data_IF_722628592082
#
_entry.id   IF_722628592082
#
_cell.length_a   1.000
_cell.length_b   1.000
_cell.length_c   1.000
_cell.angle_alpha   90.00
_cell.angle_beta   90.00
_cell.angle_gamma   90.00
#
_symmetry.space_group_name_H-M   'P 1'
#
loop_
_entity.id
_entity.type
_entity.pdbx_description
1 polymer ?
#
# COMPACT_ATOMS: atom_id res chain seq x y z
N UNK A 1 14.35 24.51 -26.08
CA UNK A 1 14.48 24.61 -24.39
C UNK A 1 13.24 23.72 -23.94
N UNK A 2 13.85 22.55 -22.91
CA UNK A 2 13.12 21.91 -22.29
C UNK A 2 12.87 22.76 -21.00
N UNK A 3 11.75 22.89 -20.34
CA UNK A 3 11.44 23.91 -19.51
C UNK A 3 11.99 22.50 -18.20
N UNK A 4 12.21 23.15 -17.45
CA UNK A 4 13.00 21.94 -16.42
C UNK A 4 11.62 21.73 -15.14
N UNK A 5 10.89 20.70 -14.80
CA UNK A 5 10.04 20.27 -14.53
C UNK A 5 10.40 20.40 -12.89
N UNK A 6 9.99 21.24 -11.70
CA UNK A 6 10.12 21.14 -10.61
C UNK A 6 9.15 20.58 -9.67
N UNK A 7 9.11 19.26 -8.74
CA UNK A 7 8.64 19.14 -8.25
C UNK A 7 8.35 19.08 -6.72
N UNK A 8 8.29 20.20 -6.27
CA UNK A 8 8.22 20.44 -4.67
C UNK A 8 7.30 19.19 -4.49
N UNK A 9 8.03 18.92 -3.32
CA UNK A 9 7.02 17.48 -2.48
C UNK A 9 6.25 18.82 -1.39
N UNK A 10 5.07 18.85 -1.03
CA UNK A 10 4.14 19.50 -0.54
C UNK A 10 4.54 18.94 1.28
N UNK A 11 4.96 19.42 2.05
CA UNK A 11 5.04 19.35 3.49
C UNK A 11 3.94 18.12 4.06
N UNK A 12 2.62 17.89 3.85
CA UNK A 12 2.06 17.83 3.98
C UNK A 12 1.50 15.99 3.16
N UNK A 13 0.37 15.30 3.70
CA UNK A 13 0.37 13.73 3.04
C UNK A 13 0.22 14.21 1.43
N UNK A 14 0.67 13.03 0.82
CA UNK A 14 0.20 13.28 -0.69
C UNK A 14 -1.13 12.76 -0.94
N UNK A 15 -1.53 11.64 -0.29
CA UNK A 15 -2.51 10.35 -0.18
C UNK A 15 -3.42 11.00 0.95
N UNK A 16 -4.74 11.13 0.89
CA UNK A 16 -5.80 11.45 1.92
C UNK A 16 -6.71 10.14 1.75
N UNK A 17 -7.90 9.99 2.90
CA UNK A 17 -8.80 9.59 2.75
C UNK A 17 -9.40 10.07 1.77
N UNK A 18 -10.83 9.90 1.71
CA UNK A 18 -11.89 10.50 1.02
C UNK A 18 -12.52 11.32 2.13
N UNK A 19 -13.06 12.52 1.93
CA UNK A 19 -13.75 12.99 3.70
C UNK A 19 -15.09 11.79 3.80
N UNK A 20 -15.87 11.11 3.01
CA UNK A 20 -16.81 10.45 3.25
C UNK A 20 -16.47 8.96 2.82
N UNK A 21 -15.15 8.74 3.01
CA UNK A 21 -14.85 7.45 3.25
C UNK A 21 -15.09 6.69 4.63
N UNK A 22 -16.25 5.60 4.59
CA UNK A 22 -17.01 4.89 5.59
C UNK A 22 -16.39 3.68 5.72
N UNK A 23 -16.80 3.42 7.33
CA UNK A 23 -15.76 1.77 7.33
C UNK A 23 -16.02 0.75 6.22
N UNK A 24 -16.97 0.96 5.72
CA UNK A 24 -17.26 -0.40 4.62
C UNK A 24 -16.19 -0.34 3.65
N UNK A 25 -16.04 0.87 3.32
CA UNK A 25 -14.75 1.79 2.04
C UNK A 25 -13.91 1.62 2.77
N UNK A 26 -13.32 1.81 3.67
CA UNK A 26 -12.03 1.31 4.34
C UNK A 26 -11.94 -0.19 4.67
N UNK A 27 -12.75 -1.34 4.62
CA UNK A 27 -12.57 -2.69 5.04
C UNK A 27 -12.53 -3.59 3.01
N UNK A 28 -13.01 -2.45 2.71
CA UNK A 28 -12.75 -2.84 0.76
C UNK A 28 -11.73 -3.00 0.47
N UNK A 29 -11.11 -1.50 0.80
CA UNK A 29 -9.63 -1.16 0.33
C UNK A 29 -8.38 -2.08 0.98
N UNK A 30 -8.88 -2.27 2.40
CA UNK A 30 -8.28 -3.16 3.17
C UNK A 30 -7.60 -4.41 3.12
N UNK A 31 -8.83 -5.26 2.39
CA UNK A 31 -8.79 -6.34 1.37
C UNK A 31 -8.30 -6.44 0.21
N UNK A 32 -8.77 -5.61 -0.69
CA UNK A 32 -7.93 -5.58 -2.06
C UNK A 32 -6.20 -5.08 -1.96
N UNK A 33 -5.95 -4.26 -0.79
CA UNK A 33 -4.35 -4.22 -0.38
C UNK A 33 -3.58 -5.65 0.25
N UNK A 34 -4.90 -6.50 1.13
CA UNK A 34 -4.29 -7.59 1.41
C UNK A 34 -3.61 -8.74 0.47
N UNK A 35 -5.11 -8.92 -0.38
CA UNK A 35 -5.22 -9.82 -1.84
C UNK A 35 -3.62 -9.08 -2.26
N UNK A 36 -3.58 -7.72 -3.40
CA UNK A 36 -2.44 -7.47 -3.67
C UNK A 36 -0.73 -7.72 -3.50
N UNK A 37 -0.71 -7.70 -1.93
CA UNK A 37 0.77 -7.97 -1.03
C UNK A 37 0.60 -9.36 -1.09
N UNK A 38 -0.32 -10.11 -0.51
CA UNK A 38 -0.52 -12.02 -1.00
C UNK A 38 0.01 -12.14 -2.38
N UNK A 39 -0.23 -11.36 -3.05
CA UNK A 39 -0.19 -11.87 -4.64
C UNK A 39 1.09 -12.00 -5.10
N UNK A 40 1.86 -10.51 -4.47
CA UNK A 40 3.34 -10.42 -5.03
C UNK A 40 4.16 -10.83 -3.76
N UNK A 41 3.76 -11.88 -3.07
CA UNK A 41 4.68 -12.32 -1.76
C UNK A 41 4.71 -13.63 -2.35
N UNK A 42 3.55 -14.44 -3.45
CA UNK A 42 3.56 -15.60 -3.48
C UNK A 42 4.45 -15.79 -5.26
N UNK A 43 4.93 -14.73 -5.60
CA UNK A 43 6.49 -14.57 -6.82
C UNK A 43 7.42 -14.80 -5.82
N UNK A 44 7.64 -14.57 -4.73
CA UNK A 44 8.82 -14.81 -4.06
C UNK A 44 9.19 -16.06 -3.36
N UNK A 45 8.26 -17.31 -3.66
CA UNK A 45 8.45 -18.54 -3.04
C UNK A 45 7.90 -19.73 -3.94
N UNK A 46 7.82 -20.74 -3.73
CA UNK A 46 7.81 -21.84 -4.13
C UNK A 46 8.24 -21.94 -6.07
N UNK A 47 7.86 -22.53 -6.94
CA UNK A 47 8.30 -22.39 -8.33
C UNK A 47 8.37 -20.94 -8.97
N UNK A 48 6.90 -20.11 -8.08
CA UNK A 48 7.15 -18.53 -8.75
C UNK A 48 8.49 -17.61 -8.38
N UNK A 49 8.78 -18.40 -7.42
CA UNK A 49 10.30 -17.87 -6.83
C UNK A 49 11.43 -17.62 -7.16
N UNK A 50 11.42 -18.69 -8.21
CA UNK A 50 12.90 -19.07 -8.86
C UNK A 50 12.96 -17.50 -10.41
N UNK A 51 11.48 -17.42 -10.54
CA UNK A 51 11.74 -15.96 -11.46
C UNK A 51 12.51 -14.68 -10.79
N UNK A 52 11.95 -14.65 -9.53
CA UNK A 52 12.17 -13.84 -8.48
C UNK A 52 13.34 -13.47 -8.26
N UNK A 53 14.27 -14.69 -7.66
CA UNK A 53 15.73 -15.16 -7.78
C UNK A 53 16.59 -14.49 -9.13
N UNK A 54 16.05 -14.74 -9.89
CA UNK A 54 16.67 -14.90 -11.37
C UNK A 54 17.41 -12.90 -11.66
N UNK A 55 16.21 -12.51 -10.88
CA UNK A 55 16.34 -10.94 -11.06
C UNK A 55 17.39 -10.28 -10.75
N UNK A 56 18.12 -9.42 -11.42
CA UNK A 56 19.56 -8.66 -10.69
C UNK A 56 18.60 -7.63 -9.16
N UNK A 57 20.35 -8.16 -8.26
CA UNK A 57 19.55 -7.09 -6.81
C UNK A 57 18.67 -5.92 -6.72
N UNK A 58 19.09 -5.63 -7.53
CA UNK A 58 18.11 -3.85 -6.81
C UNK A 58 16.62 -4.37 -7.30
N UNK A 59 16.54 -5.09 -8.76
CA UNK A 59 15.11 -5.52 -8.99
C UNK A 59 14.23 -6.25 -7.75
N UNK A 60 15.24 -7.40 -7.32
CA UNK A 60 14.69 -7.89 -5.64
C UNK A 60 14.18 -6.68 -5.01
N UNK A 61 15.29 -5.87 -4.66
CA UNK A 61 15.31 -4.45 -3.21
C UNK A 61 14.03 -3.98 -4.00
N UNK A 62 13.90 -3.37 -4.83
CA UNK A 62 12.78 -2.09 -5.31
C UNK A 62 11.44 -3.76 -5.05
N UNK A 63 11.38 -4.55 -5.42
CA UNK A 63 10.03 -5.42 -5.62
C UNK A 63 9.65 -5.51 -3.67
N UNK A 64 10.71 -5.73 -3.21
CA UNK A 64 10.32 -6.04 -1.93
C UNK A 64 10.34 -4.58 -1.17
N UNK A 65 10.89 -3.76 -1.38
CA UNK A 65 10.53 -2.12 -1.42
C UNK A 65 9.05 -2.25 -1.25
N UNK A 66 8.37 -2.64 -2.58
CA UNK A 66 7.05 -2.32 -3.08
C UNK A 66 6.05 -2.64 -1.65
N UNK A 67 6.71 -4.09 -1.75
CA UNK A 67 5.53 -5.04 -0.41
C UNK A 67 5.83 -4.45 0.55
N UNK A 68 6.82 -4.08 1.23
CA UNK A 68 6.92 -3.56 2.41
C UNK A 68 6.27 -1.98 2.69
N UNK A 69 6.05 -1.37 1.25
CA UNK A 69 5.17 -0.46 1.06
C UNK A 69 3.41 -0.39 0.88
N UNK A 70 3.29 -1.84 0.69
CA UNK A 70 1.56 -2.31 0.69
C UNK A 70 1.43 -2.50 2.12
N UNK A 71 2.34 -2.86 2.71
CA UNK A 71 2.14 -3.99 4.29
C UNK A 71 2.24 -2.69 5.08
N UNK A 72 2.50 -1.29 4.96
CA UNK A 72 2.57 -0.49 5.51
C UNK A 72 1.72 0.64 5.65
N UNK A 73 0.64 0.70 4.13
CA UNK A 73 -0.68 1.08 3.66
C UNK A 73 -1.71 0.19 4.41
N UNK A 74 -1.52 -0.90 4.36
CA UNK A 74 -2.54 -1.74 5.28
C UNK A 74 -2.69 -1.30 6.53
N UNK A 75 -1.48 -1.46 7.35
CA UNK A 75 -1.96 -0.54 8.65
C UNK A 75 -1.94 0.57 8.97
N UNK A 76 -1.56 1.89 7.87
CA UNK A 76 -2.65 3.12 7.85
C UNK A 76 -3.78 3.00 7.74
N UNK A 77 -4.50 2.19 6.94
CA UNK A 77 -6.11 1.50 6.90
C UNK A 77 -6.57 1.12 7.69
N UNK A 78 -5.61 0.48 8.82
CA UNK A 78 -6.15 -0.50 9.95
C UNK A 78 -6.38 0.68 10.50
N UNK A 79 -5.65 1.64 10.96
CA UNK A 79 -5.56 2.62 12.02
C UNK A 79 -6.78 3.70 11.54
N UNK A 80 -6.99 3.70 10.32
CA UNK A 80 -7.96 4.46 10.37
C UNK A 80 -9.10 3.76 10.33
N UNK A 81 -9.42 2.48 9.93
CA UNK A 81 -10.82 2.28 10.69
C UNK A 81 -11.30 2.04 11.88
N UNK A 82 -10.18 1.75 12.93
CA UNK A 82 -9.80 1.80 14.32
C UNK A 82 -10.36 3.10 14.51
N UNK A 83 -10.12 4.10 14.11
CA UNK A 83 -10.36 5.89 14.53
C UNK A 83 -11.95 5.88 13.82
N UNK A 84 -12.15 5.45 12.81
CA UNK A 84 -13.39 5.79 12.34
C UNK A 84 -14.29 4.90 13.26
N UNK A 85 -14.41 3.87 13.75
CA UNK A 85 -15.41 2.67 14.35
C UNK A 85 -15.52 3.72 15.95
N UNK A 86 -14.59 4.47 16.54
CA UNK A 86 -14.34 5.20 17.69
C UNK A 86 -15.37 6.28 17.41
N UNK A 87 -15.49 7.21 16.24
CA UNK A 87 -16.34 7.77 15.75
C UNK A 87 -17.96 7.67 16.02
N UNK A 88 -18.10 6.43 15.54
CA UNK A 88 -19.47 5.87 15.37
C UNK A 88 -19.59 4.85 16.49
N UNK A 89 -19.86 5.15 17.60
CA UNK A 89 -20.02 4.17 18.78
C UNK A 89 -21.79 3.33 19.19
N UNK A 90 -22.02 3.38 17.60
CA UNK A 90 -23.89 3.17 17.73
C UNK A 90 -23.61 1.59 17.09
N UNK A 91 -22.49 0.99 17.07
CA UNK A 91 -23.31 -0.64 16.85
C UNK A 91 -23.13 -1.48 17.72
#
# INVERSE_FOLDING_TARGET
MSTPLSFPAPAGPLYLLAEDANALALVDQLSARQVQLQSLLAMTYGDAGDAFRRLNPTLQDNYLWACSMMAREIGDLFAALRARRREDPLD
#
